data_IF_729789252866
#
_entry.id   IF_729789252866
#
_cell.length_a   1.000
_cell.length_b   1.000
_cell.length_c   1.000
_cell.angle_alpha   90.00
_cell.angle_beta   90.00
_cell.angle_gamma   90.00
#
_symmetry.space_group_name_H-M   'P 1'
#
loop_
_entity.id
_entity.type
_entity.pdbx_description
1 polymer ?
#
# COMPACT_ATOMS: atom_id res chain seq x y z
N UNK A 1 -5.57 10.49 -13.63
CA UNK A 1 -5.07 9.79 -12.28
C UNK A 1 -6.36 8.77 -12.12
N UNK A 2 -6.32 8.19 -13.08
CA UNK A 2 -7.88 7.01 -13.02
C UNK A 2 -7.47 5.50 -13.02
N UNK A 3 -6.01 5.20 -13.01
CA UNK A 3 -6.23 3.79 -13.47
C UNK A 3 -6.09 2.83 -11.93
N UNK A 4 -6.07 3.07 -10.81
CA UNK A 4 -5.95 2.43 -9.70
C UNK A 4 -7.08 1.56 -9.12
N UNK A 5 -8.69 2.42 -10.09
CA UNK A 5 -9.68 2.22 -9.53
C UNK A 5 -10.36 0.53 -10.71
N UNK A 6 -9.73 0.84 -11.83
CA UNK A 6 -9.40 -0.06 -12.75
C UNK A 6 -9.01 -1.66 -12.36
N UNK A 7 -7.71 -1.37 -11.56
CA UNK A 7 -7.07 -2.85 -11.61
C UNK A 7 -7.81 -3.87 -10.30
N UNK A 8 -9.14 -3.15 -9.34
CA UNK A 8 -10.02 -4.09 -8.55
C UNK A 8 -11.28 -4.21 -9.54
N UNK A 9 -11.96 -3.12 -10.02
CA UNK A 9 -12.93 -2.74 -10.66
C UNK A 9 -13.05 -4.59 -11.84
N UNK A 10 -12.05 -4.82 -12.99
CA UNK A 10 -11.99 -6.11 -13.31
C UNK A 10 -11.12 -7.29 -13.20
N UNK A 11 -11.06 -7.24 -12.06
CA UNK A 11 -10.34 -8.82 -10.99
C UNK A 11 -11.75 -9.42 -10.99
N UNK A 12 -12.23 -10.68 -11.09
CA UNK A 12 -12.72 -11.11 -10.24
C UNK A 12 -13.20 -11.37 -9.02
N UNK A 13 -14.54 -10.84 -8.22
CA UNK A 13 -14.18 -11.15 -6.72
C UNK A 13 -13.41 -12.24 -6.24
N UNK A 14 -12.11 -11.92 -5.59
CA UNK A 14 -11.24 -12.90 -4.90
C UNK A 14 -9.92 -13.28 -5.61
N UNK A 15 -9.62 -12.32 -7.17
CA UNK A 15 -8.42 -12.41 -7.51
C UNK A 15 -7.44 -11.56 -7.12
N UNK A 16 -6.16 -11.46 -6.45
CA UNK A 16 -5.34 -10.44 -6.24
C UNK A 16 -4.24 -10.64 -7.68
N UNK A 17 -4.38 -9.02 -8.28
CA UNK A 17 -3.89 -8.51 -9.23
C UNK A 17 -2.21 -9.22 -8.45
N UNK A 18 -1.37 -9.54 -9.73
CA UNK A 18 0.03 -10.09 -9.51
C UNK A 18 0.68 -8.43 -9.16
N UNK A 19 2.20 -8.72 -8.79
CA UNK A 19 2.61 -8.21 -8.06
C UNK A 19 3.37 -7.11 -8.92
N UNK A 20 3.84 -7.52 -10.34
CA UNK A 20 4.45 -7.09 -11.47
C UNK A 20 2.85 -5.82 -11.98
N UNK A 21 1.92 -6.68 -12.16
CA UNK A 21 0.66 -5.37 -12.09
C UNK A 21 0.59 -4.31 -11.75
N UNK A 22 0.70 -4.78 -10.73
CA UNK A 22 0.32 -3.26 -9.58
C UNK A 22 1.38 -2.62 -9.21
N UNK A 23 2.70 -2.94 -9.65
CA UNK A 23 3.87 -2.41 -9.82
C UNK A 23 3.92 -1.62 -11.00
N UNK A 24 3.77 -1.71 -12.34
CA UNK A 24 3.42 -1.40 -13.38
C UNK A 24 2.40 -0.05 -13.59
N UNK A 25 1.03 -0.29 -12.76
CA UNK A 25 0.25 0.56 -12.30
C UNK A 25 0.62 2.05 -11.30
N UNK A 26 1.16 1.15 -10.58
CA UNK A 26 1.95 2.56 -9.72
C UNK A 26 3.04 2.71 -9.81
N UNK A 27 3.59 2.98 -11.41
CA UNK A 27 4.92 3.44 -11.84
C UNK A 27 5.37 4.94 -11.47
N UNK A 28 4.22 5.60 -11.29
CA UNK A 28 4.58 7.38 -11.15
C UNK A 28 4.19 7.32 -10.13
N UNK A 29 4.20 6.44 -8.90
CA UNK A 29 4.07 6.83 -7.57
C UNK A 29 5.41 6.88 -6.97
N UNK A 30 4.80 8.15 -5.39
CA UNK A 30 6.18 8.63 -5.04
C UNK A 30 7.14 7.05 -4.27
N UNK A 31 8.09 6.60 -4.45
CA UNK A 31 8.74 5.64 -4.18
C UNK A 31 9.72 5.48 -2.95
N UNK A 32 9.37 4.70 -1.82
CA UNK A 32 10.02 4.60 -0.87
C UNK A 32 11.22 3.12 -0.90
N UNK A 33 12.55 2.97 -1.47
CA UNK A 33 13.21 1.59 -1.58
C UNK A 33 13.76 1.39 -0.13
N UNK A 34 13.52 0.39 1.04
CA UNK A 34 14.27 -0.45 1.37
C UNK A 34 15.11 -1.22 1.35
N UNK A 35 15.99 -1.92 2.53
CA UNK A 35 16.61 -3.38 2.08
C UNK A 35 16.07 -4.41 1.42
N UNK A 36 14.66 -4.56 2.63
CA UNK A 36 13.75 -5.34 2.57
C UNK A 36 12.67 -5.52 1.30
N UNK A 37 12.42 -4.41 1.20
CA UNK A 37 10.87 -4.06 0.11
C UNK A 37 11.01 -2.82 0.01
N UNK A 38 10.17 -2.32 -1.03
CA UNK A 38 9.58 -1.52 -1.32
C UNK A 38 7.75 -0.55 -1.64
N UNK A 39 7.92 0.56 -0.57
CA UNK A 39 6.91 1.13 -0.84
C UNK A 39 6.28 2.10 -1.17
N UNK A 40 5.38 2.40 -2.25
CA UNK A 40 4.75 2.80 -3.05
C UNK A 40 3.47 3.59 -2.76
N UNK A 41 3.93 4.83 -2.78
CA UNK A 41 2.59 6.11 -2.21
C UNK A 41 1.98 7.12 -3.31
N UNK A 42 0.85 6.62 -3.59
CA UNK A 42 -0.32 7.69 -4.59
C UNK A 42 -1.27 8.48 -4.16
N UNK A 43 -1.95 9.81 -3.95
CA UNK A 43 -2.74 10.35 -4.05
C UNK A 43 -3.57 10.07 -4.68
N UNK A 44 -5.25 10.15 -3.81
CA UNK A 44 -6.56 9.40 -4.84
C UNK A 44 -7.01 11.28 -4.54
N UNK A 45 -8.32 11.10 -5.71
CA UNK A 45 -8.68 12.32 -5.25
C UNK A 45 -9.76 12.91 -4.38
N UNK A 46 -9.78 12.31 -3.55
CA UNK A 46 -10.59 12.19 -1.72
C UNK A 46 -9.55 12.69 -0.82
N UNK A 47 -8.12 12.92 -0.92
CA UNK A 47 -7.39 13.19 0.13
C UNK A 47 -6.77 12.14 0.84
N UNK A 48 -7.26 10.66 0.39
CA UNK A 48 -6.56 9.44 0.96
C UNK A 48 -5.62 8.93 -0.10
N UNK A 49 -4.74 8.23 0.23
CA UNK A 49 -3.73 7.71 -0.32
C UNK A 49 -4.18 6.17 -0.84
N UNK A 50 -3.06 5.69 -1.50
CA UNK A 50 -2.97 3.99 -1.70
C UNK A 50 -1.67 4.00 -1.89
N UNK A 51 -1.26 2.43 -0.84
CA UNK A 51 0.22 2.58 -0.72
C UNK A 51 0.20 0.93 -1.08
N UNK A 52 0.53 0.63 -1.65
CA UNK A 52 1.62 -0.57 -2.31
C UNK A 52 3.21 -0.57 -1.37
N UNK A 53 3.00 -2.02 -1.07
CA UNK A 53 4.13 -2.56 -0.26
C UNK A 53 4.28 -4.04 -1.25
N UNK A 54 6.09 -4.01 -1.19
CA UNK A 54 6.37 -4.91 -2.13
C UNK A 54 7.54 -5.87 -1.35
N UNK A 55 7.56 -6.69 -1.18
CA UNK A 55 8.77 -7.96 -0.93
C UNK A 55 9.44 -8.43 -1.91
N UNK A 56 10.85 -7.76 -1.63
CA UNK A 56 11.95 -7.96 -2.98
C UNK A 56 12.85 -8.92 -3.20
N UNK A 57 12.48 -9.39 -1.99
CA UNK A 57 13.28 -10.89 -1.49
C UNK A 57 12.22 -11.86 -1.61
N UNK A 58 13.43 -13.28 -1.97
CA UNK A 58 12.89 -15.08 -2.34
C UNK A 58 12.77 -15.22 -0.76
N UNK A 59 12.46 -14.79 0.21
CA UNK A 59 11.96 -14.75 1.04
C UNK A 59 10.89 -14.29 2.25
N UNK A 60 10.33 -14.84 3.56
CA UNK A 60 9.36 -13.76 4.02
C UNK A 60 9.88 -12.55 4.86
N UNK A 61 9.71 -11.66 4.73
CA UNK A 61 9.82 -10.40 5.28
C UNK A 61 9.07 -9.27 5.91
N UNK A 62 9.41 -8.16 6.37
CA UNK A 62 8.31 -7.43 7.37
C UNK A 62 8.45 -6.42 6.97
N UNK A 63 7.36 -4.88 6.45
CA UNK A 63 7.70 -3.82 5.61
C UNK A 63 7.24 -3.26 6.62
N UNK A 64 8.34 -2.20 7.46
CA UNK A 64 7.95 -1.22 8.13
C UNK A 64 7.45 0.19 7.68
N UNK A 65 5.47 0.60 7.86
CA UNK A 65 5.62 1.23 7.48
C UNK A 65 5.24 2.37 8.25
N UNK A 66 6.08 3.51 8.13
CA UNK A 66 6.06 4.84 9.60
C UNK A 66 5.10 5.60 8.64
N UNK A 67 4.06 6.60 9.14
CA UNK A 67 3.79 7.52 8.84
C UNK A 67 4.72 8.54 8.46
N UNK A 68 5.41 9.28 9.35
CA UNK A 68 6.31 10.33 9.36
C UNK A 68 7.18 10.23 8.14
N UNK A 69 7.43 9.45 7.59
CA UNK A 69 8.32 8.61 6.46
C UNK A 69 7.92 8.93 5.07
N UNK A 70 6.71 8.43 5.23
CA UNK A 70 5.49 8.96 3.54
C UNK A 70 5.28 10.33 3.33
N UNK A 71 5.14 10.33 2.08
CA UNK A 71 5.31 11.63 1.76
C UNK A 71 3.81 11.70 1.65
N UNK A 72 3.06 11.86 2.64
CA UNK A 72 1.43 11.88 3.25
C UNK A 72 1.62 13.25 3.72
N UNK A 73 0.92 13.89 3.35
CA UNK A 73 0.52 14.80 4.37
C UNK A 73 -0.13 14.76 5.24
N UNK A 74 -0.12 14.00 6.65
CA UNK A 74 -0.78 13.57 7.47
C UNK A 74 -0.60 14.38 8.58
N UNK A 75 -1.33 14.69 9.23
CA UNK A 75 -1.19 15.74 10.41
C UNK A 75 -0.45 14.75 11.90
N UNK A 76 0.22 15.70 12.61
CA UNK A 76 1.40 14.80 13.19
C UNK A 76 0.33 14.51 14.16
N UNK A 77 0.64 13.32 14.74
CA UNK A 77 0.23 12.31 15.76
C UNK A 77 -0.98 11.73 15.55
N UNK A 78 -1.53 11.87 13.70
CA UNK A 78 -2.90 11.11 13.55
C UNK A 78 -2.50 9.63 13.57
N UNK A 79 -3.62 9.53 13.45
CA UNK A 79 -4.07 7.85 13.62
C UNK A 79 -4.92 7.62 12.08
N UNK A 80 -4.31 7.47 11.02
CA UNK A 80 -5.70 7.48 9.97
C UNK A 80 -5.97 5.77 9.85
N UNK A 81 -7.41 5.76 9.08
CA UNK A 81 -8.19 4.33 8.85
C UNK A 81 -6.72 4.04 7.54
N UNK A 82 -6.80 2.54 8.11
CA UNK A 82 -5.80 1.76 7.18
C UNK A 82 -7.00 0.32 6.66
N UNK A 83 -7.16 0.10 5.56
CA UNK A 83 -7.63 -1.06 4.71
C UNK A 83 -7.10 -1.35 3.84
N UNK A 84 -6.75 -3.02 3.95
CA UNK A 84 -6.53 -3.79 2.62
C UNK A 84 -6.84 -3.94 1.33
N UNK A 85 -7.01 -3.55 0.16
CA UNK A 85 -8.09 -3.52 -0.72
C UNK A 85 -7.94 -4.89 -1.59
N UNK A 86 -7.31 -5.59 -1.15
CA UNK A 86 -6.99 -6.89 -1.77
C UNK A 86 -7.84 -7.87 -0.88
N UNK A 87 -7.83 -7.93 0.50
CA UNK A 87 -9.15 -8.88 0.79
C UNK A 87 -9.85 -8.16 1.43
N UNK A 88 -10.31 -6.83 1.34
CA UNK A 88 -11.52 -6.04 2.11
C UNK A 88 -11.18 -5.62 3.66
N UNK A 89 -10.35 -6.34 4.54
CA UNK A 89 -9.92 -6.26 5.52
C UNK A 89 -9.50 -4.82 5.77
N UNK A 90 -10.38 -4.42 7.00
CA UNK A 90 -10.23 -2.76 7.80
C UNK A 90 -9.73 -3.21 8.96
N UNK A 91 -8.63 -2.79 8.99
CA UNK A 91 -7.37 -2.13 9.98
C UNK A 91 -7.29 -1.45 11.15
N UNK A 92 -8.57 -0.84 10.94
CA UNK A 92 -9.10 0.86 11.71
C UNK A 92 -7.94 1.50 12.09
N UNK A 93 -8.07 2.03 12.99
CA UNK A 93 -6.52 3.74 13.24
C UNK A 93 -5.52 3.38 13.39
N UNK A 94 -4.85 3.73 13.04
CA UNK A 94 -3.07 2.92 13.40
C UNK A 94 -2.77 4.36 13.67
N UNK A 95 -2.04 4.01 14.81
CA UNK A 95 -1.07 5.06 15.56
C UNK A 95 0.22 4.81 15.03
N UNK A 96 1.22 6.08 14.14
CA UNK A 96 2.71 6.25 14.12
C UNK A 96 2.80 4.99 12.71
N UNK A 97 2.15 4.05 12.65
CA UNK A 97 2.77 3.18 11.93
C UNK A 97 2.64 1.52 11.68
N UNK A 98 2.71 0.79 11.33
CA UNK A 98 2.43 -0.25 11.20
C UNK A 98 3.83 -1.36 10.60
N UNK A 99 3.98 -2.83 10.68
CA UNK A 99 5.07 -3.80 10.20
C UNK A 99 4.11 -4.50 9.42
N UNK A 100 3.90 -4.72 8.24
CA UNK A 100 3.56 -5.77 7.32
C UNK A 100 4.18 -7.12 6.80
N UNK A 101 3.67 -7.89 7.15
CA UNK A 101 4.54 -9.61 6.88
C UNK A 101 4.11 -10.08 5.33
N UNK A 102 4.92 -9.88 4.49
CA UNK A 102 4.70 -9.98 3.29
C UNK A 102 5.70 -11.57 2.87
N UNK A 103 4.72 -12.29 2.17
CA UNK A 103 5.53 -13.63 1.65
C UNK A 103 6.30 -13.17 0.48
N UNK A 104 7.30 -14.57 0.11
CA UNK A 104 8.49 -14.04 -0.73
C UNK A 104 7.98 -13.68 -2.38
N UNK A 105 8.26 -12.42 -3.09
CA UNK A 105 7.91 -11.59 -4.03
C UNK A 105 6.21 -11.02 -4.21
N UNK A 106 5.79 -11.04 -2.49
CA UNK A 106 4.45 -10.55 -2.53
C UNK A 106 4.22 -9.20 -2.00
N UNK A 107 3.31 -8.91 -2.67
CA UNK A 107 2.28 -7.46 -2.44
C UNK A 107 0.83 -7.19 -1.85
N UNK A 108 0.75 -6.00 -0.73
CA UNK A 108 -0.33 -6.01 -0.57
C UNK A 108 -0.44 -4.09 -0.96
N UNK A 109 -1.81 -3.71 -0.97
CA UNK A 109 -2.39 -2.50 -1.46
C UNK A 109 -3.28 -2.03 -0.27
N UNK A 110 -3.16 -1.36 0.11
CA UNK A 110 -3.63 -0.59 1.03
C UNK A 110 -4.21 0.92 1.36
N UNK A 111 -5.08 1.09 1.26
CA UNK A 111 -5.98 2.73 1.76
C UNK A 111 -5.99 3.02 2.47
N UNK A 112 -5.36 4.34 2.61
CA UNK A 112 -5.22 5.36 3.85
C UNK A 112 -5.65 6.34 3.84
N UNK A 113 -6.97 6.64 5.16
CA UNK A 113 -7.51 7.95 5.00
C UNK A 113 -7.33 8.28 6.04
N UNK A 114 -7.30 10.00 5.99
CA UNK A 114 -6.47 10.74 7.57
C UNK A 114 -7.49 10.55 8.49
#
# INVERSE_FOLDING_TARGET
MILVAVLLAFLPAGQRPDCDTLRNEMRHAEVRRGREGEIRVTPTTRGQWDLALFNNLDRVTSIDVVWKELPMRLKRGSSPQVRNLFTGEDRGKVHGGFAERLEPRGCVLLRVKP
#
